data_IF_747850731550
#
_entry.id   IF_747850731550
#
_cell.length_a   1.000
_cell.length_b   1.000
_cell.length_c   1.000
_cell.angle_alpha   90.00
_cell.angle_beta   90.00
_cell.angle_gamma   90.00
#
_symmetry.space_group_name_H-M   'P 1'
#
loop_
_entity.id
_entity.type
_entity.pdbx_description
1 polymer ?
#
# COMPACT_ATOMS: atom_id res chain seq x y z
N UNK A 1 -17.34 18.66 -49.72
CA UNK A 1 -18.00 18.97 -48.10
C UNK A 1 -17.85 17.73 -46.96
N UNK A 2 -17.94 16.62 -47.54
CA UNK A 2 -17.11 15.75 -46.03
C UNK A 2 -16.28 15.85 -45.86
N UNK A 3 -15.10 16.52 -46.40
CA UNK A 3 -13.99 16.66 -45.67
C UNK A 3 -13.72 17.87 -43.96
N UNK A 4 -14.58 18.65 -43.81
CA UNK A 4 -15.00 19.60 -42.79
C UNK A 4 -15.60 19.25 -42.19
N UNK A 5 -16.48 18.35 -42.11
CA UNK A 5 -17.51 17.77 -40.74
C UNK A 5 -16.29 16.70 -40.56
N UNK A 6 -15.54 15.94 -40.86
CA UNK A 6 -14.80 14.85 -39.91
C UNK A 6 -13.53 15.63 -38.92
N UNK A 7 -13.07 17.19 -39.58
CA UNK A 7 -12.64 17.58 -38.80
C UNK A 7 -13.38 18.73 -37.45
N UNK A 8 -14.47 18.83 -37.29
CA UNK A 8 -15.09 19.41 -36.80
C UNK A 8 -15.38 18.14 -35.22
N UNK A 9 -15.32 17.01 -35.94
CA UNK A 9 -15.88 15.88 -35.17
C UNK A 9 -14.58 15.67 -34.02
N UNK A 10 -13.46 15.82 -35.03
CA UNK A 10 -12.41 15.15 -34.01
C UNK A 10 -11.51 16.34 -33.07
N UNK A 11 -12.08 17.55 -33.25
CA UNK A 11 -11.84 18.16 -32.18
C UNK A 11 -12.51 18.87 -31.56
N UNK A 12 -13.78 18.09 -31.46
CA UNK A 12 -14.38 18.08 -29.99
C UNK A 12 -14.32 16.87 -29.67
N UNK A 13 -14.53 15.56 -30.03
CA UNK A 13 -13.73 14.34 -29.13
C UNK A 13 -12.25 15.05 -28.35
N UNK A 14 -11.37 15.59 -29.02
CA UNK A 14 -10.05 15.63 -28.25
C UNK A 14 -10.71 16.47 -27.28
N UNK A 15 -11.37 17.60 -27.16
CA UNK A 15 -11.86 18.73 -26.72
C UNK A 15 -12.40 18.51 -25.32
N UNK A 16 -13.68 16.86 -25.50
CA UNK A 16 -14.32 16.06 -24.52
C UNK A 16 -12.83 14.97 -23.36
N UNK A 17 -12.09 14.80 -24.09
CA UNK A 17 -11.07 13.78 -23.54
C UNK A 17 -10.31 15.14 -23.14
N UNK A 18 -9.75 16.06 -23.14
CA UNK A 18 -8.99 17.06 -22.44
C UNK A 18 -9.85 17.85 -21.38
N UNK A 19 -11.05 17.75 -21.38
CA UNK A 19 -12.08 17.97 -20.05
C UNK A 19 -12.05 17.02 -19.18
N UNK A 20 -12.01 15.47 -19.72
CA UNK A 20 -12.17 14.83 -18.74
C UNK A 20 -10.70 14.28 -17.96
N UNK A 21 -10.17 15.03 -18.22
CA UNK A 21 -8.70 15.35 -17.35
C UNK A 21 -9.20 16.28 -16.46
N UNK A 22 -10.02 15.45 -15.35
CA UNK A 22 -10.88 15.85 -14.00
C UNK A 22 -9.28 16.91 -13.39
N UNK A 23 -9.89 17.76 -12.63
CA UNK A 23 -9.08 18.46 -11.70
C UNK A 23 -8.83 18.08 -10.70
N UNK A 24 -7.39 17.50 -10.77
CA UNK A 24 -6.84 17.20 -9.36
C UNK A 24 -7.01 17.94 -8.27
N UNK A 25 -7.91 17.24 -7.36
CA UNK A 25 -8.36 17.94 -5.97
C UNK A 25 -7.09 18.22 -5.67
N UNK A 26 -6.98 19.31 -5.00
CA UNK A 26 -6.14 19.90 -4.40
C UNK A 26 -6.10 19.53 -2.49
N UNK A 27 -7.69 19.14 -2.45
CA UNK A 27 -7.93 18.66 -1.15
C UNK A 27 -7.15 17.83 -0.92
N UNK A 28 -6.05 17.87 0.41
CA UNK A 28 -5.10 17.00 1.32
C UNK A 28 -6.12 16.74 2.36
N UNK A 29 -5.71 15.09 2.63
CA UNK A 29 -6.07 15.00 3.87
C UNK A 29 -5.00 14.50 4.96
N UNK A 30 -5.55 15.14 6.26
CA UNK A 30 -4.37 14.70 7.29
C UNK A 30 -4.44 13.10 7.01
N UNK A 31 -3.50 12.24 7.09
CA UNK A 31 -2.75 11.43 7.55
C UNK A 31 -3.69 10.66 8.66
N UNK A 32 -3.47 9.29 8.63
CA UNK A 32 -4.22 9.25 10.53
C UNK A 32 -3.21 7.76 10.77
N UNK A 33 -3.29 7.48 12.02
CA UNK A 33 -2.54 6.17 13.06
C UNK A 33 -3.52 4.98 12.63
N UNK A 34 -2.83 4.03 12.45
CA UNK A 34 -3.38 3.15 13.14
C UNK A 34 -3.35 2.79 14.46
N UNK A 35 -4.45 2.19 15.37
CA UNK A 35 -3.92 2.18 16.68
C UNK A 35 -2.69 1.30 16.86
N UNK A 36 -2.17 1.04 18.30
CA UNK A 36 -1.02 0.32 18.40
C UNK A 36 -0.96 -1.24 18.22
N UNK A 37 -2.18 -1.86 18.17
CA UNK A 37 -2.14 -2.88 18.05
C UNK A 37 -3.51 -3.45 17.50
N UNK A 38 -3.44 -4.40 16.12
CA UNK A 38 -4.77 -4.84 15.70
C UNK A 38 -4.52 -6.16 15.44
N UNK A 39 -5.64 -7.04 15.68
CA UNK A 39 -5.70 -8.91 14.67
C UNK A 39 -5.81 -8.84 13.94
N UNK A 40 -4.60 -9.19 13.02
CA UNK A 40 -5.27 -9.85 11.61
C UNK A 40 -4.77 -10.80 11.17
N UNK A 41 -5.89 -12.13 10.81
CA UNK A 41 -5.32 -13.45 10.08
C UNK A 41 -4.53 -13.96 11.73
N UNK A 42 -5.41 -14.04 12.61
CA UNK A 42 -4.94 -14.54 14.17
C UNK A 42 -3.23 -14.46 14.52
N UNK A 43 -2.96 -13.09 14.35
CA UNK A 43 -1.84 -12.66 14.57
C UNK A 43 -1.89 -10.97 14.87
N UNK A 44 -0.86 -10.46 15.69
CA UNK A 44 -0.99 -9.04 16.64
C UNK A 44 0.00 -8.18 15.62
N UNK A 45 -0.69 -7.26 14.65
CA UNK A 45 0.34 -6.27 14.10
C UNK A 45 0.35 -5.02 15.47
N UNK A 46 1.49 -4.94 15.70
CA UNK A 46 2.17 -3.35 16.41
C UNK A 46 2.61 -2.64 15.61
N UNK A 47 1.94 -1.47 15.67
CA UNK A 47 1.84 -0.24 15.15
C UNK A 47 2.88 1.02 16.23
N UNK A 48 3.87 1.10 15.66
CA UNK A 48 4.59 2.61 16.89
C UNK A 48 3.92 4.04 16.00
N UNK A 49 4.43 4.94 17.23
CA UNK A 49 4.43 6.59 16.72
C UNK A 49 4.80 7.07 15.40
N UNK A 50 4.27 7.65 14.54
CA UNK A 50 4.14 8.24 13.28
C UNK A 50 3.99 9.60 13.23
N UNK A 51 4.87 10.76 12.54
CA UNK A 51 4.44 12.09 12.45
C UNK A 51 3.37 11.84 11.33
N UNK A 52 2.15 12.20 11.52
CA UNK A 52 1.38 12.61 10.42
C UNK A 52 1.52 13.55 8.88
N UNK A 53 1.35 12.96 7.95
CA UNK A 53 1.64 13.52 6.77
C UNK A 53 0.38 14.31 6.27
N UNK A 54 0.08 14.84 4.95
CA UNK A 54 -0.97 15.19 4.09
C UNK A 54 -0.68 14.65 2.46
N UNK A 55 -2.33 13.74 2.61
CA UNK A 55 -1.76 13.25 1.17
C UNK A 55 -3.37 13.57 0.27
N UNK A 56 -2.88 13.10 -0.86
CA UNK A 56 -4.25 13.49 -2.10
C UNK A 56 -5.14 12.63 -1.60
N UNK A 57 -4.88 11.39 -0.97
CA UNK A 57 -6.18 10.37 -0.56
C UNK A 57 -6.36 10.46 0.65
N UNK A 58 -7.10 9.67 1.67
CA UNK A 58 -7.21 9.29 3.24
C UNK A 58 -6.32 7.92 3.52
N UNK A 59 -5.58 8.29 4.46
CA UNK A 59 -4.73 7.60 4.45
C UNK A 59 -4.22 6.94 5.63
N UNK A 60 -4.42 5.84 6.02
CA UNK A 60 -3.63 5.00 7.33
C UNK A 60 -2.57 4.65 7.48
N UNK A 61 -1.64 5.12 8.66
CA UNK A 61 -0.22 4.68 8.85
C UNK A 61 0.16 3.77 9.64
N UNK A 62 1.02 3.16 9.76
CA UNK A 62 1.28 2.23 10.67
C UNK A 62 3.17 1.96 10.36
N UNK A 63 3.62 2.82 11.80
CA UNK A 63 4.91 2.79 11.38
C UNK A 63 5.84 1.97 12.53
N UNK A 64 6.77 1.76 12.54
CA UNK A 64 7.76 0.66 12.96
C UNK A 64 6.43 -0.57 13.30
N UNK A 65 6.32 -1.06 11.93
CA UNK A 65 5.57 -2.06 11.76
C UNK A 65 5.58 -3.59 12.29
N UNK A 66 5.14 -4.09 13.17
CA UNK A 66 5.72 -5.86 13.37
C UNK A 66 4.57 -6.63 13.60
N UNK A 67 4.53 -8.17 13.55
CA UNK A 67 3.68 -8.91 13.63
C UNK A 67 4.14 -9.92 14.95
N UNK A 68 3.54 -10.12 15.74
CA UNK A 68 3.60 -10.93 16.96
C UNK A 68 5.54 -10.53 17.74
N UNK A 69 5.85 -9.18 17.16
CA UNK A 69 7.20 -8.58 17.21
C UNK A 69 8.31 -9.21 16.38
N UNK A 70 7.93 -9.82 14.96
CA UNK A 70 8.25 -10.02 14.22
C UNK A 70 8.84 -8.96 13.02
N UNK A 71 9.54 -8.71 12.74
CA UNK A 71 9.59 -7.50 11.38
C UNK A 71 8.35 -8.15 10.60
N UNK A 72 8.10 -7.34 9.93
CA UNK A 72 7.38 -7.05 8.68
C UNK A 72 8.04 -7.46 7.67
N UNK A 73 8.15 -8.66 6.96
CA UNK A 73 9.02 -8.71 5.32
C UNK A 73 8.89 -7.97 4.26
N UNK A 74 9.99 -7.49 3.48
CA UNK A 74 10.07 -7.06 2.22
C UNK A 74 10.41 -7.61 1.42
N UNK A 75 9.75 -7.86 -0.16
CA UNK A 75 10.31 -8.11 -1.74
C UNK A 75 10.26 -7.46 -2.41
N UNK A 76 10.65 -7.05 -2.61
CA UNK A 76 10.53 -6.35 -4.36
C UNK A 76 11.77 -6.33 -5.06
N UNK A 77 11.22 -7.15 -6.04
CA UNK A 77 12.08 -7.44 -7.48
C UNK A 77 12.48 -6.35 -8.48
N UNK A 78 13.40 -5.26 -8.41
CA UNK A 78 13.55 -4.92 -9.30
C UNK A 78 15.14 -4.82 -10.27
N UNK A 79 14.95 -5.57 -11.51
CA UNK A 79 15.94 -5.93 -12.13
C UNK A 79 17.34 -5.14 -11.93
N UNK A 80 17.16 -4.01 -11.64
CA UNK A 80 18.05 -2.56 -11.45
C UNK A 80 18.88 -2.32 -10.53
N UNK A 81 18.31 -2.84 -9.44
CA UNK A 81 18.75 -2.51 -8.05
C UNK A 81 19.69 -3.80 -6.85
N UNK A 82 20.11 -4.98 -7.79
CA UNK A 82 20.52 -6.25 -6.77
C UNK A 82 19.90 -6.46 -5.57
N UNK A 83 18.93 -7.79 -5.73
CA UNK A 83 18.07 -8.07 -4.89
C UNK A 83 17.73 -7.70 -3.65
N UNK A 84 16.57 -8.08 -3.18
CA UNK A 84 15.84 -7.63 -1.85
C UNK A 84 14.50 -8.92 -2.05
N UNK A 85 14.49 -10.22 -1.92
CA UNK A 85 13.54 -11.01 -1.68
C UNK A 85 12.84 -11.87 -0.70
N UNK A 86 11.63 -11.53 -0.46
CA UNK A 86 10.88 -12.67 0.37
C UNK A 86 9.42 -12.39 -0.45
N UNK A 87 8.79 -11.51 -0.52
CA UNK A 87 7.32 -11.32 -1.43
C UNK A 87 7.32 -11.48 -2.52
N UNK A 88 6.31 -11.66 -3.35
CA UNK A 88 6.25 -11.28 -4.40
C UNK A 88 5.47 -10.01 -4.84
N UNK A 89 5.10 -8.76 -3.82
CA UNK A 89 4.49 -7.29 -4.08
C UNK A 89 3.90 -7.42 -4.48
N UNK A 90 2.76 -6.09 -3.77
CA UNK A 90 1.47 -5.62 -3.62
C UNK A 90 0.23 -6.05 -3.27
N UNK A 91 0.14 -7.65 -3.87
CA UNK A 91 -1.11 -7.81 -3.17
C UNK A 91 -1.27 -8.61 -2.15
N UNK A 92 -0.01 -8.64 -0.74
CA UNK A 92 -0.53 -9.34 -0.24
C UNK A 92 -0.75 -7.80 0.96
N UNK A 93 0.62 -7.03 0.82
CA UNK A 93 0.52 -5.95 1.78
C UNK A 93 -0.69 -4.54 1.68
N UNK A 94 -1.79 -4.99 0.25
CA UNK A 94 -3.17 -4.64 0.13
C UNK A 94 -3.99 -5.49 0.89
N UNK A 95 -4.14 -6.74 0.93
CA UNK A 95 -5.03 -7.57 2.04
C UNK A 95 -4.74 -7.32 3.15
N UNK A 96 -3.46 -6.87 3.35
CA UNK A 96 -2.99 -6.32 4.97
C UNK A 96 -3.48 -5.16 5.36
N UNK A 97 -3.45 -4.39 4.26
CA UNK A 97 -4.38 -3.16 4.52
C UNK A 97 -5.33 -3.15 4.22
N UNK A 98 -6.12 -3.78 3.79
CA UNK A 98 -7.84 -4.03 3.98
C UNK A 98 -8.10 -4.61 5.34
N UNK A 99 -7.37 -5.49 5.97
CA UNK A 99 -8.07 -6.14 6.86
C UNK A 99 -7.60 -5.39 8.48
N UNK A 100 -6.23 -4.40 8.57
CA UNK A 100 -6.17 -3.65 9.16
C UNK A 100 -7.09 -2.75 9.37
N UNK A 101 -7.74 -2.33 8.00
CA UNK A 101 -8.48 -1.15 8.06
C UNK A 101 -10.27 -1.65 8.46
N UNK A 102 -10.50 -2.88 8.15
CA UNK A 102 -11.54 -3.20 8.50
C UNK A 102 -12.00 -3.56 10.29
N UNK A 103 -10.57 -3.73 11.03
CA UNK A 103 -10.43 -3.45 12.64
C UNK A 103 -10.88 -2.13 13.26
N UNK A 104 -10.74 -1.41 11.91
CA UNK A 104 -11.04 0.06 12.74
C UNK A 104 -12.61 0.39 11.92
N UNK A 105 -13.35 -0.19 11.64
CA UNK A 105 -14.74 -0.05 10.87
C UNK A 105 -14.34 0.71 9.59
N UNK A 106 -13.20 0.33 9.09
CA UNK A 106 -13.16 1.11 7.04
C UNK A 106 -13.28 0.48 6.41
N UNK A 107 -14.49 0.46 5.76
CA UNK A 107 -14.51 -0.93 4.50
C UNK A 107 -14.71 -0.49 2.99
N UNK A 108 -13.71 1.03 2.90
CA UNK A 108 -13.40 1.42 1.17
C UNK A 108 -12.90 1.14 0.59
N UNK A 109 -12.46 1.28 -0.53
CA UNK A 109 -11.84 -0.11 -1.38
C UNK A 109 -10.51 0.37 -1.62
N UNK A 110 -9.31 -0.39 -0.99
CA UNK A 110 -8.08 0.17 -1.12
C UNK A 110 -7.66 1.13 -2.67
N UNK A 111 -7.11 2.03 -2.55
CA UNK A 111 -6.63 3.16 -3.94
C UNK A 111 -5.41 2.63 -4.09
N UNK A 112 -4.57 2.48 -3.08
CA UNK A 112 -2.83 2.17 -3.31
C UNK A 112 -2.50 1.67 -1.63
N UNK A 113 -1.60 0.60 -1.60
CA UNK A 113 -0.49 0.75 -0.79
C UNK A 113 1.11 1.33 -0.94
N UNK A 114 1.48 1.69 0.15
CA UNK A 114 2.80 2.31 -0.45
C UNK A 114 3.54 2.24 1.14
N UNK A 115 4.92 1.51 0.85
CA UNK A 115 5.92 1.38 1.78
C UNK A 115 7.39 2.35 1.57
N UNK A 116 6.94 3.45 2.05
CA UNK A 116 8.21 4.48 1.60
C UNK A 116 9.30 3.83 2.60
N UNK A 117 10.41 4.11 1.30
CA UNK A 117 11.87 3.79 1.79
C UNK A 117 12.00 2.23 2.80
N UNK A 118 11.59 1.35 1.57
CA UNK A 118 11.75 -0.18 2.33
C UNK A 118 12.98 -0.33 2.11
N UNK A 119 13.75 -1.33 3.76
CA UNK A 119 14.79 -1.49 3.78
C UNK A 119 15.20 -2.96 3.37
N UNK A 120 16.49 -2.77 2.71
CA UNK A 120 17.47 -4.32 1.88
C UNK A 120 18.25 -4.51 3.02
N UNK A 121 18.54 -3.64 4.20
CA UNK A 121 19.55 -4.17 4.96
C UNK A 121 19.44 -5.49 5.34
N UNK A 122 20.35 -5.98 5.77
CA UNK A 122 19.95 -7.03 6.45
C UNK A 122 19.20 -6.76 8.12
N UNK A 123 18.19 -7.32 8.50
CA UNK A 123 17.83 -7.20 10.10
C UNK A 123 18.29 -8.63 10.47
N UNK A 124 18.53 -8.39 11.92
CA UNK A 124 19.09 -9.58 12.77
C UNK A 124 17.86 -9.97 13.39
N UNK A 125 16.77 -9.58 13.56
CA UNK A 125 15.48 -10.25 14.38
C UNK A 125 14.44 -10.88 13.20
N UNK A 126 14.24 -12.08 13.85
CA UNK A 126 13.03 -12.53 13.00
C UNK A 126 11.92 -11.97 12.05
N UNK A 127 11.44 -12.54 11.16
CA UNK A 127 10.56 -11.73 10.31
C UNK A 127 9.13 -12.49 10.14
N UNK A 128 8.50 -11.80 9.58
CA UNK A 128 6.97 -12.46 9.71
C UNK A 128 6.60 -12.01 7.85
N UNK A 129 5.64 -12.75 7.07
CA UNK A 129 5.20 -12.66 5.70
C UNK A 129 4.25 -13.14 5.87
N UNK A 130 3.43 -12.26 4.96
CA UNK A 130 2.13 -12.64 4.79
C UNK A 130 2.20 -12.97 3.09
N UNK A 131 1.46 -14.78 3.25
CA UNK A 131 1.22 -15.13 2.03
C UNK A 131 -0.31 -15.31 1.12
N UNK A 132 -0.37 -15.82 0.14
CA UNK A 132 -1.54 -16.52 -0.30
C UNK A 132 -1.23 -17.79 -0.46
N UNK A 133 -1.42 -19.25 0.10
CA UNK A 133 -1.97 -20.39 0.00
C UNK A 133 -3.29 -20.35 -0.79
N UNK A 134 -3.84 -21.33 -1.87
CA UNK A 134 -4.76 -21.12 -2.06
C UNK A 134 -5.66 -19.89 -1.70
N UNK A 135 -6.79 -20.29 -1.56
CA UNK A 135 -7.82 -19.16 -1.45
C UNK A 135 -7.76 -18.75 0.06
N UNK A 136 -6.77 -18.70 1.02
CA UNK A 136 -6.47 -18.32 2.26
C UNK A 136 -4.63 -17.48 2.02
N UNK A 137 -5.19 -16.43 3.10
CA UNK A 137 -3.97 -15.96 3.34
C UNK A 137 -3.45 -16.64 4.94
N UNK A 138 -2.05 -16.64 5.41
CA UNK A 138 -1.50 -17.08 5.87
C UNK A 138 0.15 -16.44 6.43
N UNK A 139 0.41 -16.30 8.09
CA UNK A 139 1.61 -15.80 8.33
C UNK A 139 2.72 -17.14 8.10
N UNK A 140 4.04 -16.77 7.66
CA UNK A 140 5.11 -17.10 8.01
C UNK A 140 6.11 -16.59 8.27
N UNK A 141 6.77 -17.38 9.31
CA UNK A 141 7.83 -16.83 9.82
C UNK A 141 9.51 -17.06 9.44
N UNK A 142 9.98 -16.04 9.33
CA UNK A 142 11.58 -16.33 8.23
C UNK A 142 11.98 -16.14 9.17
N UNK A 143 13.76 -16.85 9.45
CA UNK A 143 14.52 -16.18 9.58
C UNK A 143 15.00 -14.56 9.28
N UNK A 144 16.00 -14.51 10.29
CA UNK A 144 16.43 -13.27 9.97
C UNK A 144 17.26 -13.07 8.62
N UNK A 145 17.30 -11.85 7.72
CA UNK A 145 17.61 -11.70 6.58
C UNK A 145 17.03 -10.41 6.19
N UNK A 146 17.77 -10.25 4.82
CA UNK A 146 17.61 -9.21 4.22
C UNK A 146 16.10 -8.32 4.09
N UNK A 147 15.61 -7.28 3.87
CA UNK A 147 14.34 -6.89 3.35
C UNK A 147 12.66 -7.11 4.18
N UNK A 148 12.74 -5.83 4.92
CA UNK A 148 11.96 -5.22 5.69
C UNK A 148 11.03 -3.88 5.48
N UNK A 149 10.14 -4.05 6.21
CA UNK A 149 8.89 -2.68 6.30
C UNK A 149 9.00 -2.07 7.74
N UNK A 150 9.03 -0.79 7.34
CA UNK A 150 9.07 0.22 8.59
C UNK A 150 7.64 0.91 8.59
N UNK A 151 7.34 1.24 7.68
CA UNK A 151 6.48 1.86 7.53
C UNK A 151 5.74 1.31 6.49
N UNK A 152 3.89 1.40 6.81
CA UNK A 152 3.11 0.85 5.74
C UNK A 152 1.72 1.51 5.66
N UNK A 153 1.77 2.19 4.49
CA UNK A 153 0.59 3.65 4.21
C UNK A 153 -0.34 2.88 3.32
N UNK A 154 -1.80 2.66 4.14
CA UNK A 154 -3.29 1.95 3.31
C UNK A 154 -4.08 3.58 3.10
N UNK A 155 -4.16 3.84 1.76
CA UNK A 155 -4.77 4.57 0.98
C UNK A 155 -5.79 3.99 0.42
N UNK A 156 -7.12 4.72 1.20
CA UNK A 156 -8.38 4.22 0.20
C UNK A 156 -9.21 5.47 -0.50
N UNK A 157 -9.50 4.81 -1.83
CA UNK A 157 -10.39 5.38 -2.73
C UNK A 157 -11.99 6.37 -1.87
N UNK A 158 -12.00 7.50 -2.78
CA UNK A 158 -12.84 8.98 -1.69
C UNK A 158 -13.72 8.68 -2.54
#
# INVERSE_FOLDING_TARGET
MKRNVIYALVIVVIALVYSACGKESTKRYKDESFPDSLEVFNRTIACGDHTPGSFPSKTWTCANISVDGNRLAFGYSDISIGECTDTKGKHEFMTLCKEMLKQIDIYNPIWSVYVPKPTCKKDLNKRAILVKKGKKYIWEDKEPGKGYVLILQCMIQI
#
